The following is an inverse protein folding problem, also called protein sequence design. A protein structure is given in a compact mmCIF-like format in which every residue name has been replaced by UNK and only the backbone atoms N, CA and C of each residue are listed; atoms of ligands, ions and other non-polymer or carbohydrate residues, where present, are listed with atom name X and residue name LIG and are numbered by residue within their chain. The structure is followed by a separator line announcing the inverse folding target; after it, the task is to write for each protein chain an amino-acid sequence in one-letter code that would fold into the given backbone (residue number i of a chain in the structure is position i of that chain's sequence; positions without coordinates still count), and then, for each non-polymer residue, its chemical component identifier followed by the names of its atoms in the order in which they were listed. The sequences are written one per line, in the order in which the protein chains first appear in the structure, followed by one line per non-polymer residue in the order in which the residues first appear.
data_IF_716461405669
#
_entry.id   IF_716461405669
#
_cell.length_a   1.000
_cell.length_b   1.000
_cell.length_c   1.000
_cell.angle_alpha   90.00
_cell.angle_beta   90.00
_cell.angle_gamma   90.00
#
_symmetry.space_group_name_H-M   'P 1'
#
loop_
_entity.id
_entity.type
_entity.pdbx_description
1 polymer ?
#
# COMPACT_ATOMS: atom_id res chain seq x y z
N UNK A 1 19.34 17.81 48.23
CA UNK A 1 19.91 17.58 47.25
C UNK A 1 19.64 17.00 45.97
N UNK A 2 18.94 17.89 45.06
CA UNK A 2 18.31 16.95 43.88
C UNK A 2 19.38 16.48 42.66
N UNK A 3 20.11 15.76 42.55
CA UNK A 3 21.20 14.98 41.64
C UNK A 3 20.56 15.61 39.99
N UNK A 4 21.24 16.66 39.29
CA UNK A 4 20.61 16.91 38.19
C UNK A 4 20.85 15.28 37.24
N UNK A 5 19.52 14.87 36.71
CA UNK A 5 19.53 13.95 35.74
C UNK A 5 19.85 14.74 34.23
N UNK A 6 21.24 14.51 33.77
CA UNK A 6 22.05 14.83 33.02
C UNK A 6 21.00 14.38 31.75
N UNK A 7 20.62 15.25 30.96
CA UNK A 7 19.77 14.65 30.08
C UNK A 7 20.61 14.04 29.01
N UNK A 8 20.63 12.70 28.64
CA UNK A 8 21.19 12.28 27.51
C UNK A 8 21.35 12.63 26.35
N UNK A 9 21.87 13.65 25.74
CA UNK A 9 21.53 13.66 24.57
C UNK A 9 21.17 12.51 23.33
N UNK A 10 19.88 12.43 22.92
CA UNK A 10 20.03 11.55 21.97
C UNK A 10 20.66 11.42 20.25
N UNK A 11 20.96 10.89 19.83
CA UNK A 11 22.09 10.82 19.04
C UNK A 11 21.40 10.94 17.58
N UNK A 12 21.42 12.65 17.26
CA UNK A 12 20.57 12.66 15.99
C UNK A 12 20.74 11.75 14.67
N UNK A 13 20.04 10.59 14.23
CA UNK A 13 20.66 9.23 13.28
C UNK A 13 20.41 10.18 11.90
N UNK A 14 19.33 11.60 11.80
CA UNK A 14 19.18 11.99 10.53
C UNK A 14 20.29 12.67 9.99
N UNK A 15 21.43 12.40 10.36
CA UNK A 15 22.26 13.47 9.70
C UNK A 15 23.23 12.82 9.65
N UNK A 16 23.53 11.17 9.24
CA UNK A 16 24.63 10.04 9.48
C UNK A 16 25.03 10.06 7.76
N UNK A 17 23.85 10.74 7.05
CA UNK A 17 23.86 10.35 6.09
C UNK A 17 24.67 11.99 4.79
N UNK A 18 24.80 12.54 5.84
CA UNK A 18 25.56 14.19 5.24
C UNK A 18 26.58 14.18 4.09
N UNK A 19 27.15 13.25 4.04
CA UNK A 19 27.95 13.01 3.17
C UNK A 19 28.25 11.83 2.50
N UNK A 20 26.67 11.17 2.29
CA UNK A 20 27.05 9.76 1.64
C UNK A 20 27.17 10.15 -0.01
N UNK A 21 28.05 8.89 -0.24
CA UNK A 21 28.50 8.91 -1.74
C UNK A 21 27.15 8.16 -2.65
N UNK A 22 26.59 8.83 -3.58
CA UNK A 22 25.66 8.86 -4.81
C UNK A 22 24.74 9.29 -4.34
N UNK A 23 23.18 8.78 -5.14
CA UNK A 23 22.12 9.48 -4.90
C UNK A 23 20.93 8.71 -3.72
N UNK A 24 20.49 9.81 -3.34
CA UNK A 24 19.58 9.05 -2.22
C UNK A 24 18.13 8.84 -2.73
N UNK A 25 17.70 7.59 -2.47
CA UNK A 25 16.38 7.61 -2.76
C UNK A 25 15.48 8.32 -2.77
N UNK A 26 14.26 8.67 -3.76
CA UNK A 26 13.27 9.68 -3.70
C UNK A 26 12.03 8.98 -3.69
N UNK A 27 11.35 9.09 -2.21
CA UNK A 27 9.98 8.32 -1.88
C UNK A 27 8.64 9.12 -1.65
N UNK A 28 7.86 9.03 -2.61
CA UNK A 28 6.85 9.93 -2.44
C UNK A 28 5.35 8.94 -1.85
N UNK A 29 4.87 9.29 -0.67
CA UNK A 29 4.01 8.66 -0.56
C UNK A 29 2.65 9.30 -1.00
N UNK A 30 2.00 8.47 -1.26
CA UNK A 30 0.61 8.83 -1.80
C UNK A 30 -0.75 8.31 -0.65
N UNK A 31 -1.29 9.12 0.05
CA UNK A 31 -2.33 8.78 0.77
C UNK A 31 -3.58 8.59 0.08
N UNK A 32 -4.30 8.08 0.18
CA UNK A 32 -5.89 7.57 -0.76
C UNK A 32 -6.98 7.45 0.49
N UNK A 33 -7.93 8.14 -0.03
CA UNK A 33 -8.99 7.64 0.74
C UNK A 33 -9.63 5.95 0.90
N UNK A 34 -9.29 5.41 0.35
CA UNK A 34 -9.36 3.92 -0.27
C UNK A 34 -11.08 4.02 -1.17
N UNK A 35 -10.61 3.71 -2.39
CA UNK A 35 -11.45 3.67 -3.07
C UNK A 35 -12.88 3.43 -3.30
N UNK A 36 -13.09 2.20 -2.56
CA UNK A 36 -14.02 1.44 -2.14
C UNK A 36 -15.34 2.74 -1.30
N UNK A 37 -14.91 3.60 -0.73
CA UNK A 37 -15.64 4.01 0.22
C UNK A 37 -16.12 5.63 -1.30
N UNK A 38 -15.83 5.18 -2.21
CA UNK A 38 -16.41 6.42 -2.94
C UNK A 38 -17.61 6.81 -3.30
N UNK A 39 -18.46 7.50 -3.58
CA UNK A 39 -20.05 7.66 -3.84
C UNK A 39 -19.90 6.69 -4.93
N UNK A 40 -21.33 5.90 -5.14
CA UNK A 40 -21.71 5.63 -6.75
C UNK A 40 -21.58 6.03 -7.92
N UNK A 41 -21.30 7.43 -7.44
CA UNK A 41 -21.11 8.68 -9.06
C UNK A 41 -19.81 8.22 -9.70
N UNK A 42 -19.00 7.84 -8.77
CA UNK A 42 -17.09 7.41 -8.46
C UNK A 42 -17.25 7.04 -10.71
N UNK A 43 -16.24 7.29 -10.96
CA UNK A 43 -15.38 6.81 -12.45
C UNK A 43 -14.24 6.57 -12.38
N UNK A 44 -13.57 5.56 -12.99
CA UNK A 44 -11.71 5.18 -12.70
C UNK A 44 -10.99 6.88 -13.57
N UNK A 45 -12.27 7.25 -14.35
CA UNK A 45 -11.74 8.65 -15.28
C UNK A 45 -11.55 9.64 -14.67
N UNK A 46 -12.13 9.74 -13.15
CA UNK A 46 -11.91 11.28 -12.51
C UNK A 46 -10.70 11.15 -11.29
N UNK A 47 -9.74 9.80 -12.20
CA UNK A 47 -7.92 9.29 -11.74
C UNK A 47 -6.97 9.92 -12.65
N UNK A 48 -7.39 10.12 -13.74
CA UNK A 48 -6.81 10.48 -15.02
C UNK A 48 -6.03 11.69 -14.40
N UNK A 49 -6.33 12.98 -13.80
CA UNK A 49 -5.06 14.11 -13.97
C UNK A 49 -4.30 13.63 -12.71
N UNK A 50 -4.77 12.63 -11.60
CA UNK A 50 -3.75 12.09 -10.67
C UNK A 50 -2.61 11.46 -11.29
N UNK A 51 -3.32 10.40 -11.98
CA UNK A 51 -1.93 9.50 -12.77
C UNK A 51 -0.74 10.28 -13.58
N UNK A 52 -1.63 10.73 -14.39
CA UNK A 52 -1.20 12.01 -15.35
C UNK A 52 0.40 12.94 -14.32
N UNK A 53 0.15 13.40 -13.30
CA UNK A 53 1.45 13.77 -12.25
C UNK A 53 1.73 12.89 -11.71
N UNK A 54 1.82 11.59 -11.25
CA UNK A 54 1.98 10.36 -10.77
C UNK A 54 3.06 9.48 -12.46
N UNK A 55 2.52 9.59 -13.34
CA UNK A 55 3.43 9.47 -13.95
C UNK A 55 5.02 10.37 -14.51
N UNK A 56 4.71 11.04 -14.59
CA UNK A 56 6.07 12.60 -14.69
C UNK A 56 6.89 12.19 -13.51
N UNK A 57 6.54 11.96 -12.09
CA UNK A 57 7.69 11.31 -11.34
C UNK A 57 8.08 10.27 -11.67
N UNK A 58 7.53 9.68 -12.14
CA UNK A 58 8.99 7.95 -12.88
C UNK A 58 9.03 7.34 -12.29
N UNK A 59 7.94 6.59 -10.59
CA UNK A 59 8.73 5.77 -10.08
C UNK A 59 8.95 4.79 -10.91
N UNK A 60 10.36 4.36 -10.38
CA UNK A 60 10.60 3.09 -10.69
C UNK A 60 9.95 1.55 -9.95
N UNK A 61 9.82 2.16 -8.77
CA UNK A 61 8.96 1.10 -7.87
C UNK A 61 7.84 1.63 -7.59
N UNK A 62 6.49 0.49 -7.11
CA UNK A 62 5.42 1.56 -6.94
C UNK A 62 4.93 0.47 -5.98
N UNK A 63 4.61 0.95 -4.53
CA UNK A 63 4.54 -0.19 -3.29
C UNK A 63 2.74 0.19 -2.90
N UNK A 64 2.09 -1.10 -2.38
CA UNK A 64 0.57 -1.59 -2.50
C UNK A 64 0.29 -1.57 -0.69
N UNK A 65 -0.76 -0.86 -0.09
CA UNK A 65 -1.12 -1.58 0.89
C UNK A 65 -1.90 -3.13 0.47
N UNK A 66 -1.14 -4.13 0.74
CA UNK A 66 -2.14 -5.70 0.85
C UNK A 66 -0.76 -6.36 1.44
N UNK A 67 -1.13 -7.70 1.55
CA UNK A 67 -0.40 -8.50 2.00
C UNK A 67 0.33 -9.52 1.11
N UNK A 68 1.46 -9.73 1.42
CA UNK A 68 2.54 -10.43 0.46
C UNK A 68 2.10 -11.80 0.54
N UNK A 69 2.65 -11.94 -1.14
CA UNK A 69 2.13 -13.92 -1.36
C UNK A 69 3.41 -14.59 0.20
N UNK A 70 4.50 -14.43 0.40
CA UNK A 70 5.14 -15.00 1.56
C UNK A 70 3.93 -14.98 3.07
N UNK A 71 3.81 -13.80 3.29
CA UNK A 71 3.32 -13.70 4.47
C UNK A 71 1.25 -14.67 4.43
N UNK A 72 1.09 -14.66 3.36
CA UNK A 72 -0.58 -15.30 2.62
C UNK A 72 -0.03 -16.85 2.90
N UNK A 73 1.13 -17.17 2.51
CA UNK A 73 1.57 -18.50 2.58
C UNK A 73 2.17 -18.70 3.92
N UNK A 74 2.49 -18.26 4.69
CA UNK A 74 2.68 -18.50 6.17
C UNK A 74 1.38 -18.62 6.79
N UNK A 75 0.64 -17.27 6.68
CA UNK A 75 -0.38 -17.33 7.56
C UNK A 75 -1.17 -18.70 7.09
N UNK A 76 -1.50 -19.00 5.50
CA UNK A 76 -2.32 -20.49 5.49
C UNK A 76 -1.37 -21.36 5.67
N UNK A 77 -0.26 -21.51 6.18
CA UNK A 77 0.41 -22.50 6.95
C UNK A 77 0.25 -22.78 8.72
N UNK A 78 -0.50 -21.63 9.41
CA UNK A 78 -0.88 -21.07 10.72
C UNK A 78 -2.19 -20.89 10.78
N UNK A 79 -3.29 -21.65 10.13
CA UNK A 79 -4.63 -20.92 9.85
C UNK A 79 -5.47 -20.85 11.62
N UNK A 80 -5.06 -21.83 12.80
CA UNK A 80 -5.08 -22.06 13.90
C UNK A 80 -4.83 -20.25 14.62
N UNK A 81 -3.74 -19.66 14.18
CA UNK A 81 -3.49 -18.66 14.70
C UNK A 81 -3.86 -17.18 13.81
N UNK A 82 -4.08 -17.35 12.32
CA UNK A 82 -4.23 -16.56 12.03
C UNK A 82 -5.82 -16.55 11.15
N UNK A 83 -6.72 -17.70 11.19
CA UNK A 83 -7.72 -18.05 10.40
C UNK A 83 -7.74 -18.17 8.98
N UNK A 84 -8.42 -19.28 8.45
CA UNK A 84 -8.96 -19.87 6.92
C UNK A 84 -8.51 -18.58 5.63
N UNK A 85 -9.18 -17.34 6.56
CA UNK A 85 -9.44 -16.34 5.50
C UNK A 85 -8.36 -14.95 5.77
N UNK A 86 -7.51 -15.36 6.11
CA UNK A 86 -6.42 -14.66 6.38
C UNK A 86 -5.99 -13.76 4.78
N UNK A 87 -6.22 -14.41 4.31
CA UNK A 87 -6.15 -14.26 2.28
C UNK A 87 -6.94 -14.77 1.46
N UNK A 88 -7.11 -13.97 0.51
CA UNK A 88 -7.74 -15.07 -0.89
C UNK A 88 -7.28 -16.03 -1.43
N UNK A 89 -8.76 -17.52 -1.85
CA UNK A 89 -8.02 -18.51 -2.10
C UNK A 89 -7.06 -17.83 -3.61
N UNK A 90 -5.96 -19.03 -3.18
CA UNK A 90 -5.27 -19.08 -4.99
C UNK A 90 -5.32 -21.02 -5.32
N UNK A 91 -6.37 -21.38 -5.63
CA UNK A 91 -6.63 -22.65 -5.42
C UNK A 91 -6.76 -23.02 -6.54
N UNK A 92 -7.54 -21.88 -7.29
CA UNK A 92 -7.75 -22.13 -9.11
C UNK A 92 -6.77 -22.01 -9.71
N UNK A 93 -5.44 -21.10 -9.23
CA UNK A 93 -4.39 -20.49 -10.18
C UNK A 93 -3.18 -21.75 -9.39
N UNK A 94 -3.15 -22.29 -7.87
CA UNK A 94 -2.90 -23.10 -7.96
C UNK A 94 -2.60 -24.37 -8.72
N UNK A 95 -3.93 -25.29 -9.03
CA UNK A 95 -4.19 -25.81 -10.39
C UNK A 95 -4.37 -25.40 -11.87
N UNK A 96 -4.01 -23.89 -12.16
CA UNK A 96 -3.89 -24.36 -13.36
C UNK A 96 -2.83 -23.83 -13.87
N UNK A 97 -1.66 -24.05 -12.37
CA UNK A 97 0.07 -23.54 -13.18
C UNK A 97 0.25 -25.02 -12.72
N UNK A 98 -0.10 -25.77 -11.91
CA UNK A 98 0.47 -26.80 -11.21
C UNK A 98 1.40 -26.43 -10.09
N UNK A 99 1.75 -25.04 -9.79
CA UNK A 99 2.63 -24.71 -8.69
C UNK A 99 1.72 -24.59 -7.58
N UNK A 100 2.20 -25.00 -6.21
CA UNK A 100 2.13 -24.23 -4.92
C UNK A 100 2.64 -22.40 -4.87
N UNK A 101 2.08 -22.13 -3.89
CA UNK A 101 2.42 -20.13 -3.82
C UNK A 101 4.37 -19.94 -3.70
N UNK A 102 4.91 -20.78 -2.76
CA UNK A 102 6.36 -20.87 -3.31
C UNK A 102 7.13 -21.21 -4.11
N UNK A 103 6.53 -22.11 -4.86
CA UNK A 103 7.29 -22.25 -6.14
C UNK A 103 6.92 -21.30 -7.61
N UNK A 104 5.25 -20.94 -6.97
CA UNK A 104 5.10 -19.71 -8.03
C UNK A 104 5.30 -18.42 -7.79
N UNK A 105 5.80 -18.19 -6.58
CA UNK A 105 6.76 -16.49 -6.09
C UNK A 105 8.52 -16.91 -6.93
N UNK A 106 8.78 -18.24 -6.70
CA UNK A 106 10.53 -18.81 -7.23
C UNK A 106 10.13 -18.58 -8.95
N UNK A 107 9.15 -19.41 -9.35
CA UNK A 107 9.44 -19.19 -10.69
C UNK A 107 8.76 -17.63 -11.57
N UNK A 108 8.15 -16.79 -11.13
CA UNK A 108 7.92 -15.18 -11.57
C UNK A 108 9.24 -14.67 -11.23
N UNK A 109 9.42 -14.55 -10.10
CA UNK A 109 11.25 -13.84 -10.05
C UNK A 109 12.10 -14.25 -11.23
N UNK A 110 11.98 -15.82 -11.21
CA UNK A 110 13.32 -16.41 -12.42
C UNK A 110 12.91 -15.76 -13.93
N UNK A 111 11.26 -15.97 -14.23
CA UNK A 111 11.20 -14.89 -15.39
C UNK A 111 11.44 -13.50 -15.90
N UNK A 112 10.94 -12.60 -14.57
CA UNK A 112 11.74 -11.63 -14.21
C UNK A 112 12.68 -11.34 -14.24
N UNK A 113 13.60 -12.43 -14.13
CA UNK A 113 15.45 -11.88 -13.92
C UNK A 113 15.87 -12.14 -15.50
N UNK A 114 15.04 -12.88 -16.15
CA UNK A 114 15.85 -13.70 -17.27
C UNK A 114 15.21 -12.27 -18.80
N UNK A 115 13.92 -11.42 -18.41
CA UNK A 115 13.02 -10.95 -19.46
C UNK A 115 14.17 -9.71 -19.73
N UNK A 116 14.47 -9.26 -21.25
CA UNK A 116 14.62 -8.39 -21.40
C UNK A 116 14.72 -7.20 -20.62
N UNK A 117 15.91 -6.17 -20.50
CA UNK A 117 15.37 -4.85 -20.16
C UNK A 117 14.34 -4.44 -20.43
N UNK A 118 14.28 -4.09 -22.23
CA UNK A 118 12.99 -3.63 -23.07
C UNK A 118 11.98 -4.12 -22.85
N UNK A 119 10.92 -3.50 -22.49
CA UNK A 119 9.34 -4.13 -22.06
C UNK A 119 8.80 -4.63 -23.44
N UNK A 120 8.86 -4.10 -24.41
CA UNK A 120 8.13 -3.71 -25.79
C UNK A 120 8.62 -5.49 -26.45
N UNK A 121 9.82 -6.37 -25.73
CA UNK A 121 10.23 -7.40 -26.34
C UNK A 121 9.64 -8.62 -25.57
N UNK A 122 8.70 -8.54 -24.64
CA UNK A 122 8.04 -9.65 -23.76
C UNK A 122 6.91 -10.12 -25.03
N UNK A 123 6.74 -11.22 -24.97
CA UNK A 123 5.67 -11.90 -25.57
C UNK A 123 4.71 -12.03 -25.28
N UNK A 124 3.10 -12.13 -25.36
CA UNK A 124 1.69 -12.03 -24.69
C UNK A 124 2.03 -13.52 -24.13
N UNK A 125 2.46 -14.28 -24.85
CA UNK A 125 2.27 -15.63 -23.70
C UNK A 125 2.71 -15.56 -22.41
N UNK A 126 4.32 -14.62 -22.82
CA UNK A 126 5.18 -15.08 -21.59
C UNK A 126 4.35 -14.28 -20.44
N UNK A 127 3.66 -13.08 -20.58
CA UNK A 127 2.62 -11.77 -19.54
C UNK A 127 1.66 -13.17 -19.33
N UNK A 128 0.77 -13.58 -20.16
CA UNK A 128 0.05 -14.49 -19.59
C UNK A 128 0.73 -15.46 -18.64
N UNK A 129 1.59 -16.35 -18.60
CA UNK A 129 2.03 -16.99 -17.89
C UNK A 129 2.44 -16.28 -16.22
N UNK A 130 3.18 -15.15 -16.62
CA UNK A 130 3.93 -14.50 -15.81
C UNK A 130 2.21 -13.98 -14.50
N UNK A 131 1.69 -14.01 -15.12
CA UNK A 131 0.14 -13.46 -14.64
C UNK A 131 -0.70 -14.45 -13.96
N UNK A 132 -0.52 -15.74 -14.27
CA UNK A 132 -0.79 -17.16 -14.27
C UNK A 132 0.02 -17.41 -12.29
N UNK A 133 1.38 -17.11 -12.71
CA UNK A 133 2.65 -17.25 -11.59
C UNK A 133 1.69 -16.45 -10.56
N UNK A 134 1.69 -15.25 -10.70
CA UNK A 134 1.23 -14.15 -9.69
C UNK A 134 -0.30 -14.26 -8.89
N UNK A 135 -1.47 -14.82 -9.96
CA UNK A 135 -2.23 -15.14 -8.93
C UNK A 135 -1.66 -16.45 -8.42
N UNK A 136 -0.91 -17.21 -8.54
CA UNK A 136 -0.68 -18.79 -7.51
C UNK A 136 -0.03 -18.32 -6.76
N UNK A 137 0.59 -16.78 -6.72
CA UNK A 137 1.42 -16.42 -5.70
C UNK A 137 1.12 -15.36 -4.60
N UNK A 138 -0.43 -15.41 -4.72
CA UNK A 138 -1.59 -14.09 -4.08
C UNK A 138 -1.20 -12.85 -4.82
N UNK A 139 -0.24 -12.66 -5.57
CA UNK A 139 -0.31 -11.25 -5.92
C UNK A 139 -0.89 -10.78 -7.34
N UNK A 140 -2.38 -10.50 -7.06
CA UNK A 140 -3.02 -10.26 -8.19
C UNK A 140 -3.03 -9.05 -8.41
N UNK A 141 -2.38 -7.89 -8.18
CA UNK A 141 -2.14 -6.71 -8.33
C UNK A 141 -1.10 -6.63 -9.38
N UNK A 142 0.12 -7.40 -9.22
CA UNK A 142 1.01 -7.86 -10.26
C UNK A 142 0.45 -8.24 -11.47
N UNK A 143 -0.61 -9.50 -10.96
CA UNK A 143 -0.71 -10.20 -11.97
C UNK A 143 -1.88 -9.24 -13.51
N UNK A 144 -2.74 -8.60 -12.82
CA UNK A 144 -3.25 -7.24 -13.42
C UNK A 144 -2.72 -6.38 -13.86
N UNK A 145 -1.15 -6.16 -13.86
CA UNK A 145 -0.53 -4.86 -14.12
C UNK A 145 0.26 -5.45 -15.55
N UNK A 146 0.31 -7.37 -15.30
CA UNK A 146 0.54 -8.23 -16.78
C UNK A 146 -0.46 -7.81 -17.60
N UNK A 147 -1.61 -8.08 -16.98
CA UNK A 147 -2.77 -8.35 -17.78
C UNK A 147 -3.04 -6.79 -18.61
N UNK A 148 -2.72 -5.84 -17.89
CA UNK A 148 -2.72 -4.59 -18.82
C UNK A 148 -2.06 -4.37 -19.69
N UNK A 149 -0.66 -4.52 -19.62
CA UNK A 149 0.68 -4.93 -20.97
C UNK A 149 0.08 -5.59 -21.97
N UNK A 150 -0.98 -6.43 -21.68
CA UNK A 150 -1.46 -6.90 -23.08
C UNK A 150 -2.11 -6.38 -24.06
N UNK A 151 -1.93 -6.35 -25.34
CA UNK A 151 -2.51 -6.05 -26.15
C UNK A 151 -4.26 -6.59 -25.80
N UNK A 152 -5.54 -5.84 -26.54
CA UNK A 152 -6.72 -6.63 -26.24
C UNK A 152 -7.02 -7.98 -26.29
N UNK A 153 -6.94 -7.63 -27.68
CA UNK A 153 -6.80 -9.02 -28.52
C UNK A 153 -6.26 -10.48 -28.10
N UNK A 154 -5.13 -10.08 -27.25
CA UNK A 154 -4.32 -10.86 -26.23
C UNK A 154 -4.80 -11.06 -24.77
N UNK A 155 -6.13 -10.59 -24.57
CA UNK A 155 -6.73 -10.56 -23.18
C UNK A 155 -7.65 -11.81 -23.58
N UNK A 156 -7.02 -12.85 -23.50
CA UNK A 156 -7.50 -14.50 -23.28
C UNK A 156 -7.36 -15.55 -22.40
N UNK A 157 -7.80 -16.98 -22.40
CA UNK A 157 -6.97 -18.03 -21.88
C UNK A 157 -6.26 -17.97 -22.44
N UNK A 158 -4.62 -18.86 -21.86
CA UNK A 158 -3.45 -19.53 -22.07
C UNK A 158 -2.66 -19.13 -21.42
N UNK A 159 -1.43 -19.96 -21.58
CA UNK A 159 -0.46 -20.12 -20.94
C UNK A 159 -0.22 -20.48 -19.33
N UNK A 160 -1.11 -20.94 -18.75
CA UNK A 160 -0.99 -21.27 -17.71
C UNK A 160 -2.33 -20.37 -16.66
N UNK A 161 -3.10 -19.32 -17.54
CA UNK A 161 -4.33 -18.49 -17.00
C UNK A 161 -5.63 -19.45 -17.66
N UNK A 162 -6.64 -20.07 -16.97
CA UNK A 162 -7.63 -20.12 -17.30
C UNK A 162 -8.67 -19.69 -17.36
N UNK A 163 -10.32 -19.88 -17.91
CA UNK A 163 -11.18 -18.75 -18.07
C UNK A 163 -11.63 -18.48 -16.49
N UNK A 164 -11.60 -19.11 -15.32
CA UNK A 164 -11.66 -18.86 -14.05
C UNK A 164 -10.60 -17.37 -13.59
N UNK A 165 -9.36 -17.68 -14.27
CA UNK A 165 -8.30 -16.13 -13.97
C UNK A 165 -8.55 -15.27 -14.70
N UNK A 166 -8.59 -15.71 -16.12
CA UNK A 166 -9.06 -14.27 -16.79
C UNK A 166 -10.36 -13.55 -16.06
N UNK A 167 -11.33 -14.33 -15.51
CA UNK A 167 -12.52 -13.49 -14.77
C UNK A 167 -12.21 -12.91 -13.97
N UNK A 168 -11.47 -13.60 -12.48
CA UNK A 168 -10.35 -12.82 -11.47
C UNK A 168 -9.81 -11.03 -12.20
N UNK A 169 -8.97 -11.60 -12.96
CA UNK A 169 -8.29 -10.44 -13.26
C UNK A 169 -9.46 -9.39 -14.19
N UNK A 170 -10.44 -9.58 -15.00
CA UNK A 170 -11.21 -8.92 -15.05
C UNK A 170 -11.99 -8.95 -14.16
N UNK A 171 -12.71 -8.89 -12.96
CA UNK A 171 -13.14 -8.23 -11.87
C UNK A 171 -12.13 -7.60 -11.16
N UNK A 172 -11.05 -7.76 -11.27
CA UNK A 172 -9.91 -6.79 -10.44
C UNK A 172 -10.05 -5.26 -10.93
N UNK A 173 -10.32 -5.49 -12.34
CA UNK A 173 -10.21 -3.93 -12.77
C UNK A 173 -11.74 -3.43 -12.83
N UNK A 174 -12.78 -4.20 -12.21
CA UNK A 174 -14.05 -3.05 -12.27
C UNK A 174 -13.87 -2.99 -10.90
N UNK A 175 -13.26 -3.55 -9.50
CA UNK A 175 -13.38 -2.91 -8.14
C UNK A 175 -12.74 -1.37 -8.33
N UNK A 176 -13.76 -0.83 -7.34
CA UNK A 176 -13.35 0.48 -6.75
C UNK A 176 -11.92 0.28 -5.83
N UNK A 177 -10.79 0.10 -6.07
CA UNK A 177 -9.62 -0.09 -5.11
C UNK A 177 -8.42 0.39 -5.69
N UNK A 178 -7.70 1.11 -5.00
CA UNK A 178 -6.01 1.89 -5.83
C UNK A 178 -4.91 1.25 -6.06
N UNK A 179 -5.02 0.07 -5.70
CA UNK A 179 -4.09 -0.91 -6.18
C UNK A 179 -4.38 -1.28 -7.33
N UNK A 180 -5.32 -1.33 -7.70
CA UNK A 180 -5.82 -1.87 -9.31
C UNK A 180 -6.19 -0.60 -10.02
N UNK A 181 -6.65 0.93 -9.85
CA UNK A 181 -7.03 1.93 -10.59
C UNK A 181 -6.01 2.95 -10.37
N UNK A 182 -5.53 2.72 -9.24
CA UNK A 182 -3.83 3.66 -9.17
C UNK A 182 -2.21 3.07 -9.37
N UNK A 183 -2.14 2.19 -8.68
CA UNK A 183 -1.37 1.88 -8.84
C UNK A 183 -0.55 0.61 -10.00
N UNK A 184 -1.74 -0.45 -10.31
CA UNK A 184 -1.46 -1.13 -11.77
C UNK A 184 -1.64 -0.57 -12.88
N UNK A 185 -2.22 0.19 -12.79
CA UNK A 185 -2.85 0.70 -13.81
C UNK A 185 -1.63 2.13 -14.21
N UNK A 186 -0.90 2.82 -13.40
CA UNK A 186 0.63 3.95 -13.40
C UNK A 186 1.71 2.72 -13.98
N UNK A 187 1.84 1.36 -13.24
CA UNK A 187 2.39 0.41 -13.36
C UNK A 187 2.84 -0.11 -14.93
N UNK A 188 1.50 -0.56 -15.15
CA UNK A 188 1.73 -0.75 -16.78
C UNK A 188 1.83 0.29 -17.15
N UNK A 189 1.21 1.39 -17.45
CA UNK A 189 1.78 2.82 -18.16
C UNK A 189 3.00 3.14 -18.39
N UNK A 190 3.58 2.49 -16.87
CA UNK A 190 4.85 3.09 -17.17
C UNK A 190 6.23 1.86 -17.69
N UNK A 191 5.18 0.32 -17.76
CA UNK A 191 5.74 -0.88 -18.79
C UNK A 191 6.88 -1.54 -17.11
N UNK A 192 6.38 -1.17 -16.04
CA UNK A 192 7.15 -1.91 -14.91
C UNK A 192 6.11 -3.01 -14.74
N UNK A 193 7.07 -4.03 -14.43
CA UNK A 193 6.47 -5.51 -14.24
C UNK A 193 5.84 -6.21 -13.60
N UNK A 194 5.71 -4.98 -12.43
CA UNK A 194 4.84 -5.86 -10.57
C UNK A 194 4.70 -4.35 -9.80
N UNK A 195 3.92 -4.57 -9.06
CA UNK A 195 3.65 -3.41 -7.90
C UNK A 195 4.19 -4.50 -6.70
N UNK A 196 4.44 -3.87 -5.39
CA UNK A 196 5.26 -4.65 -4.29
C UNK A 196 3.79 -4.73 -3.18
N UNK A 197 3.80 -5.39 -2.82
CA UNK A 197 2.37 -5.60 -1.22
C UNK A 197 3.71 -5.52 -0.11
N UNK A 198 3.39 -4.67 0.32
CA UNK A 198 4.15 -4.06 1.59
C UNK A 198 3.22 -3.99 3.15
N UNK A 199 1.89 -4.53 3.43
CA UNK A 199 1.05 -4.71 3.90
C UNK A 199 1.80 -5.64 5.36
N UNK A 200 0.77 -5.54 6.60
CA UNK A 200 1.48 -6.62 7.43
C UNK A 200 0.21 -6.80 8.46
N UNK A 201 -0.47 -7.28 8.37
CA UNK A 201 -1.04 -7.88 9.50
C UNK A 201 -0.84 -8.94 10.70
N UNK A 202 -0.12 -9.65 10.67
CA UNK A 202 0.54 -10.48 11.36
C UNK A 202 0.66 -10.21 13.22
N UNK A 203 0.30 -9.26 13.21
CA UNK A 203 0.23 -8.47 14.75
C UNK A 203 -0.72 -8.10 14.98
N UNK A 204 -1.97 -8.03 14.28
CA UNK A 204 -3.31 -7.47 14.36
C UNK A 204 -3.83 -8.24 15.31
N UNK A 205 -3.58 -9.31 15.62
CA UNK A 205 -4.20 -10.54 16.26
C UNK A 205 -4.22 -10.20 17.86
N UNK A 206 -5.04 -9.39 19.04
CA UNK A 206 -4.75 -9.48 20.10
C UNK A 206 -5.44 -10.05 20.72
N UNK A 207 -4.96 -10.27 22.04
CA UNK A 207 -5.81 -11.24 23.33
C UNK A 207 -6.14 -10.83 24.18
N UNK A 208 -7.54 -10.01 23.78
CA UNK A 208 -8.21 -9.04 24.77
C UNK A 208 -10.01 -9.89 25.09
N UNK A 209 -10.01 -9.51 26.36
CA UNK A 209 -11.53 -10.50 26.81
C UNK A 209 -12.92 -10.39 26.15
N UNK A 210 -12.99 -9.03 25.71
CA UNK A 210 -14.15 -8.96 24.96
C UNK A 210 -13.45 -7.80 23.77
N UNK A 211 -13.63 -8.61 22.71
CA UNK A 211 -13.15 -7.85 21.50
C UNK A 211 -14.92 -6.74 21.14
N UNK A 212 -15.62 -6.96 21.06
CA UNK A 212 -17.01 -5.73 21.19
C UNK A 212 -16.70 -4.67 22.03
N UNK A 213 -16.20 -4.95 23.19
CA UNK A 213 -15.84 -3.66 23.94
C UNK A 213 -15.12 -2.99 23.66
N UNK A 214 -13.43 -4.20 23.28
CA UNK A 214 -12.17 -3.29 22.17
C UNK A 214 -12.62 -2.10 21.67
N UNK A 215 -13.61 -2.79 20.10
CA UNK A 215 -14.08 -1.91 18.82
C UNK A 215 -14.92 -0.91 19.34
N UNK A 216 -15.84 -0.51 20.39
CA UNK A 216 -16.84 0.51 20.94
C UNK A 216 -16.14 1.38 21.62
N UNK A 217 -14.56 0.81 22.23
CA UNK A 217 -13.86 2.24 23.02
C UNK A 217 -13.36 2.59 22.19
N UNK A 218 -12.69 2.18 20.57
CA UNK A 218 -11.98 2.91 20.08
C UNK A 218 -13.48 3.87 19.12
N UNK A 219 -13.84 3.18 18.03
CA UNK A 219 -15.56 4.24 17.83
C UNK A 219 -15.75 5.66 18.61
N UNK A 220 -15.91 5.16 20.00
CA UNK A 220 -16.50 6.29 21.33
C UNK A 220 -15.28 7.01 20.96
N UNK A 221 -13.96 6.90 21.05
CA UNK A 221 -12.89 7.61 20.91
C UNK A 221 -12.98 8.24 19.76
N UNK A 222 -13.10 8.28 18.48
CA UNK A 222 -13.06 8.54 17.43
C UNK A 222 -14.50 9.40 17.31
N UNK A 223 -15.46 9.13 17.62
CA UNK A 223 -17.31 9.40 17.84
C UNK A 223 -16.86 11.27 18.57
N UNK A 224 -15.49 11.65 19.26
CA UNK A 224 -15.74 12.24 19.71
C UNK A 224 -14.98 13.94 19.35
N UNK A 225 -15.20 13.42 18.40
CA UNK A 225 -14.44 14.60 17.55
C UNK A 225 -14.67 16.64 17.01
N UNK A 226 -13.74 16.81 17.28
CA UNK A 226 -14.18 18.69 17.30
C UNK A 226 -14.65 18.88 15.82
N UNK A 227 -14.48 20.67 16.04
CA UNK A 227 -15.41 21.17 14.60
C UNK A 227 -14.52 20.94 13.64
N UNK A 228 -12.57 20.85 13.41
CA UNK A 228 -12.08 20.68 12.79
C UNK A 228 -12.11 19.37 11.94
N UNK A 229 -12.13 18.29 12.65
CA UNK A 229 -12.68 17.09 11.68
C UNK A 229 -14.06 17.23 11.06
N UNK A 230 -15.15 17.55 11.15
CA UNK A 230 -15.94 17.82 10.85
C UNK A 230 -16.10 18.46 9.55
N UNK A 231 -15.19 19.43 9.80
CA UNK A 231 -15.10 20.97 8.84
C UNK A 231 -14.09 20.25 7.40
N UNK A 232 -13.28 19.23 8.03
CA UNK A 232 -12.29 18.44 6.81
C UNK A 232 -12.99 17.79 6.29
N UNK A 233 -13.95 16.70 7.16
CA UNK A 233 -14.50 15.22 6.47
C UNK A 233 -15.48 16.20 5.66
N UNK A 234 -16.16 16.94 5.98
CA UNK A 234 -17.15 17.58 4.68
C UNK A 234 -16.40 18.13 3.35
N UNK A 235 -15.60 18.50 3.70
CA UNK A 235 -14.21 19.23 2.27
C UNK A 235 -14.25 17.78 1.66
N UNK A 236 -13.82 16.64 2.39
CA UNK A 236 -13.33 15.77 1.65
C UNK A 236 -14.74 15.30 0.97
N UNK A 237 -15.52 15.07 1.43
CA UNK A 237 -17.33 14.22 1.00
C UNK A 237 -17.23 15.52 -0.07
N UNK A 238 -17.65 16.56 -0.42
CA UNK A 238 -17.63 17.72 -1.13
C UNK A 238 -16.52 17.42 -2.46
N UNK A 239 -15.37 17.46 -2.03
CA UNK A 239 -14.18 16.78 -3.04
C UNK A 239 -14.44 15.38 -3.99
N UNK A 240 -15.02 14.07 -3.14
CA UNK A 240 -15.17 13.03 -3.86
C UNK A 240 -15.92 12.88 -4.84
N UNK A 241 -17.12 14.03 -4.97
CA UNK A 241 -18.03 14.20 -5.93
C UNK A 241 -18.07 15.01 -7.11
N UNK A 242 -16.50 15.15 -7.39
CA UNK A 242 -15.64 15.76 -8.95
C UNK A 242 -15.46 15.37 -9.89
N UNK A 243 -15.41 15.41 -11.00
CA UNK A 243 -15.61 14.28 -11.86
C UNK A 243 -13.80 14.35 -12.24
N UNK A 244 -12.89 15.31 -11.25
CA UNK A 244 -11.46 15.08 -11.42
C UNK A 244 -11.04 15.20 -10.12
N UNK A 245 -10.49 14.00 -9.68
CA UNK A 245 -10.21 14.12 -7.96
C UNK A 245 -8.89 14.60 -7.41
N UNK A 246 -8.40 15.07 -8.81
CA UNK A 246 -6.71 15.56 -8.42
C UNK A 246 -6.89 16.69 -6.85
N UNK A 247 -8.31 17.62 -6.98
CA UNK A 247 -8.10 18.77 -5.95
C UNK A 247 -8.27 17.80 -4.80
N UNK A 248 -8.77 16.28 -4.48
CA UNK A 248 -9.32 15.79 -3.50
C UNK A 248 -7.62 15.24 -3.05
N UNK A 249 -6.73 14.69 -4.02
CA UNK A 249 -5.31 14.04 -3.52
C UNK A 249 -4.46 15.41 -3.24
N UNK A 250 -4.88 16.44 -3.57
CA UNK A 250 -3.98 17.96 -3.43
C UNK A 250 -4.79 17.89 -1.59
N UNK A 251 -5.69 18.13 -1.61
CA UNK A 251 -6.50 18.58 -0.28
C UNK A 251 -6.33 17.87 1.30
N UNK A 252 -5.96 16.39 0.59
CA UNK A 252 -6.05 15.64 1.69
C UNK A 252 -4.37 15.18 2.27
N UNK A 253 -3.38 15.93 1.23
CA UNK A 253 -1.87 15.92 1.21
C UNK A 253 -1.64 16.90 1.97
N UNK A 254 -2.26 17.60 2.03
CA UNK A 254 -1.79 18.95 2.51
C UNK A 254 -1.66 18.58 4.11
N UNK A 255 -0.21 19.38 4.64
CA UNK A 255 0.26 19.14 6.33
C UNK A 255 -1.32 19.30 6.96
N UNK A 256 -2.01 20.31 7.33
CA UNK A 256 -3.00 20.47 8.12
C UNK A 256 -3.78 19.55 8.10
N UNK A 257 -4.37 18.85 6.83
CA UNK A 257 -5.54 18.18 6.55
C UNK A 257 -5.33 16.82 7.09
N UNK A 258 -3.78 16.39 6.84
CA UNK A 258 -3.16 15.46 7.37
C UNK A 258 -3.05 15.72 8.87
N UNK A 259 -2.37 16.24 9.53
CA UNK A 259 -2.62 16.91 11.30
C UNK A 259 -3.95 16.53 11.74
N UNK A 260 -5.14 17.05 10.99
CA UNK A 260 -6.62 17.12 11.91
C UNK A 260 -6.97 15.85 11.75
N UNK A 261 -6.61 14.64 10.52
CA UNK A 261 -7.02 13.64 10.96
C UNK A 261 -6.23 12.88 11.57
N UNK A 262 -4.33 12.86 11.96
CA UNK A 262 -3.80 12.17 12.82
C UNK A 262 -4.16 12.31 14.36
N UNK A 263 -4.63 13.43 14.50
CA UNK A 263 -5.17 14.00 15.81
C UNK A 263 -6.55 13.12 16.35
N UNK A 264 -7.61 13.41 15.08
CA UNK A 264 -8.47 12.56 15.15
C UNK A 264 -8.76 11.04 15.40
N UNK A 265 -7.48 10.14 14.92
CA UNK A 265 -7.79 8.73 15.04
C UNK A 265 -6.95 9.02 16.30
N UNK A 266 -5.00 9.16 16.27
CA UNK A 266 -4.51 8.63 17.33
C UNK A 266 -4.68 9.21 18.27
N UNK A 267 -4.26 10.81 18.35
CA UNK A 267 -4.63 11.70 19.26
C UNK A 267 -6.15 11.65 20.43
N UNK A 268 -7.11 11.10 19.48
CA UNK A 268 -8.02 10.97 20.40
C UNK A 268 -8.42 9.65 20.85
N UNK A 269 -7.62 8.45 20.56
CA UNK A 269 -7.48 7.46 21.21
C UNK A 269 -6.66 7.28 22.31
N UNK A 270 -5.54 7.98 22.03
CA UNK A 270 -4.41 8.02 22.99
C UNK A 270 -5.13 8.70 24.33
N UNK A 271 -6.16 9.68 23.82
CA UNK A 271 -6.92 10.19 25.26
C UNK A 271 -8.06 9.80 25.56
N UNK A 272 -8.47 8.84 24.69
CA UNK A 272 -9.84 7.88 25.75
C UNK A 272 -9.58 7.71 27.06
N UNK A 273 -10.44 7.43 27.85
CA UNK A 273 -10.29 6.94 29.09
C UNK A 273 -11.23 5.51 28.92
N UNK A 274 -10.09 4.35 29.07
CA UNK A 274 -11.04 3.07 29.28
C UNK A 274 -10.46 2.37 30.19
N UNK A 275 -10.54 1.87 31.70
CA UNK A 275 -10.13 0.57 32.15
C UNK A 275 -9.32 -0.04 31.74
N UNK A 276 -9.56 -0.91 30.70
CA UNK A 276 -8.76 -1.90 29.70
C UNK A 276 -7.82 -1.28 29.72
N UNK A 277 -7.76 0.00 29.12
CA UNK A 277 -6.74 0.67 27.94
C UNK A 277 -6.96 0.03 27.00
N UNK A 278 -8.24 -0.07 26.16
CA UNK A 278 -8.18 -0.71 25.22
C UNK A 278 -7.41 0.23 23.62
N UNK A 279 -7.91 2.08 23.71
CA UNK A 279 -7.91 2.70 22.75
C UNK A 279 -6.53 2.53 22.71
N UNK A 280 -5.64 2.48 23.83
CA UNK A 280 -3.96 2.66 23.88
C UNK A 280 -3.65 0.97 23.20
N UNK A 281 -4.48 0.36 23.38
CA UNK A 281 -3.99 -1.14 22.84
C UNK A 281 -3.83 -0.90 21.24
N UNK A 282 -5.25 -0.22 20.94
CA UNK A 282 -5.09 -0.51 19.38
C UNK A 282 -4.13 0.47 18.91
N UNK A 283 -3.29 1.85 19.50
CA UNK A 283 -2.91 2.49 18.85
C UNK A 283 -1.07 1.93 18.96
N UNK A 284 -0.78 1.39 19.43
CA UNK A 284 0.24 0.05 20.07
C UNK A 284 0.56 -0.85 18.91
N UNK A 285 -0.67 -1.42 18.38
CA UNK A 285 -1.20 -2.65 17.41
C UNK A 285 -1.06 -1.39 15.39
N UNK A 286 -1.29 -0.13 15.95
CA UNK A 286 -1.23 0.57 14.55
C UNK A 286 -0.24 0.78 14.73
N UNK A 287 0.54 1.32 15.17
CA UNK A 287 2.38 2.11 14.20
C UNK A 287 3.36 0.78 14.84
N UNK A 288 3.02 -0.42 15.66
CA UNK A 288 3.71 -1.73 14.67
C UNK A 288 3.51 -2.66 13.13
N UNK A 289 2.15 -2.09 12.89
CA UNK A 289 2.02 -2.49 11.97
C UNK A 289 2.73 -1.17 10.35
N UNK A 290 2.45 0.07 11.04
CA UNK A 290 2.94 0.78 10.57
C UNK A 290 4.44 0.72 10.10
N UNK A 291 4.91 0.28 11.13
CA UNK A 291 6.61 -0.15 11.65
C UNK A 291 6.99 -1.25 10.22
N UNK A 292 6.33 -2.22 10.82
CA UNK A 292 6.38 -3.39 9.43
C UNK A 292 6.14 -3.38 8.03
N UNK A 293 5.29 -2.45 7.48
CA UNK A 293 4.90 -1.68 6.16
C UNK A 293 6.04 -1.04 6.03
N UNK A 294 6.77 0.05 6.39
CA UNK A 294 7.71 0.91 6.89
C UNK A 294 8.95 0.21 6.48
N UNK A 295 9.42 -1.16 6.83
CA UNK A 295 10.25 -2.37 6.80
C UNK A 295 10.30 -2.50 5.51
N UNK A 296 9.18 -2.90 4.91
CA UNK A 296 8.57 -3.67 3.71
C UNK A 296 8.93 -2.80 2.71
N UNK A 297 8.32 -1.63 2.57
CA UNK A 297 8.86 -0.52 1.66
C UNK A 297 10.82 -0.17 1.53
N UNK A 298 11.26 -0.52 2.85
CA UNK A 298 12.37 0.20 2.56
C UNK A 298 13.14 -0.87 1.88
N UNK A 299 12.70 -2.22 1.93
CA UNK A 299 13.86 -3.60 1.26
C UNK A 299 13.11 -3.61 -0.29
N UNK A 300 11.88 -3.18 -0.68
CA UNK A 300 11.96 -3.08 -2.38
C UNK A 300 12.75 -1.84 -3.24
N UNK A 301 13.96 -1.42 -2.22
CA UNK A 301 14.46 -0.07 -3.04
C UNK A 301 16.12 -1.02 -1.85
N UNK A 302 16.09 -1.63 -1.26
CA UNK A 302 17.74 -2.26 -0.38
C UNK A 302 18.73 -1.86 -1.46
N UNK A 303 18.06 -2.72 -2.63
CA UNK A 303 19.09 -3.11 -3.69
C UNK A 303 19.42 -1.86 -4.60
N UNK A 304 18.98 -0.80 -4.31
CA UNK A 304 18.36 0.23 -5.74
C UNK A 304 18.67 1.61 -5.40
N UNK A 305 19.99 2.06 -4.78
CA UNK A 305 20.51 3.40 -4.59
C UNK A 305 19.74 4.65 -5.68
N UNK A 306 19.17 5.69 -4.75
CA UNK A 306 18.86 6.52 -5.85
C UNK A 306 17.29 6.11 -6.83
N UNK A 307 16.27 5.18 -6.11
CA UNK A 307 15.64 4.41 -6.75
C UNK A 307 14.44 5.46 -6.55
N UNK A 308 13.53 6.33 -7.58
CA UNK A 308 12.17 6.74 -7.12
C UNK A 308 11.26 5.57 -6.76
N UNK A 309 10.34 6.29 -5.50
CA UNK A 309 9.59 4.70 -4.75
C UNK A 309 8.34 5.69 -4.88
N UNK A 310 6.92 4.80 -5.57
CA UNK A 310 6.08 5.49 -5.08
C UNK A 310 5.76 4.43 -4.29
N UNK A 311 4.82 4.91 -2.87
CA UNK A 311 4.14 4.08 -1.70
C UNK A 311 2.40 4.74 -2.19
N UNK A 312 1.47 3.82 -2.84
CA UNK A 312 -0.14 4.14 -2.67
C UNK A 312 -0.43 3.51 -1.25
N UNK A 313 -0.96 3.99 -0.18
CA UNK A 313 -1.50 3.89 0.79
C UNK A 313 -2.33 4.19 1.81
N UNK A 314 -3.38 3.95 2.35
CA UNK A 314 -4.41 4.81 3.25
C UNK A 314 -3.57 5.88 3.73
N UNK A 315 -4.99 7.05 4.10
CA UNK A 315 -4.49 8.22 4.03
C UNK A 315 -4.01 7.99 5.45
N UNK A 316 -4.17 7.27 6.65
CA UNK A 316 -4.21 7.05 7.95
C UNK A 316 -2.43 6.55 7.96
N UNK A 317 -2.13 5.96 7.06
CA UNK A 317 -0.82 5.65 7.33
C UNK A 317 0.76 6.54 6.51
N UNK A 318 0.05 7.92 6.15
CA UNK A 318 1.05 8.81 5.38
C UNK A 318 1.68 9.73 6.81
N UNK A 319 1.43 10.24 7.32
CA UNK A 319 2.20 10.91 8.68
C UNK A 319 2.74 10.03 9.06
N UNK A 320 2.86 8.38 9.31
CA UNK A 320 3.72 7.70 9.98
C UNK A 320 5.13 7.44 9.01
N UNK A 321 4.31 6.93 7.47
CA UNK A 321 5.60 6.61 6.80
C UNK A 321 6.56 7.86 6.20
N UNK A 322 5.80 8.98 5.96
CA UNK A 322 6.74 10.36 5.81
C UNK A 322 7.77 10.24 6.83
N UNK A 323 7.18 10.49 8.13
CA UNK A 323 7.91 10.39 9.25
C UNK A 323 9.12 9.94 9.59
N UNK A 324 8.74 8.46 9.42
CA UNK A 324 9.86 7.40 9.50
C UNK A 324 10.55 7.15 8.80
N UNK A 325 10.77 6.61 7.37
CA UNK A 325 11.05 6.91 6.10
C UNK A 325 12.10 7.70 5.83
N UNK A 326 11.54 9.26 6.32
CA UNK A 326 12.41 10.44 6.43
C UNK A 326 13.46 10.40 7.06
N UNK A 327 13.96 9.33 8.45
CA UNK A 327 14.38 9.26 9.22
C UNK A 327 15.62 8.21 8.58
N UNK A 328 15.18 7.22 7.65
CA UNK A 328 16.45 6.44 7.18
C UNK A 328 17.48 6.76 6.23
N UNK A 329 18.35 6.48 6.93
CA UNK A 329 19.75 6.94 5.74
C UNK A 329 19.39 6.71 4.38
N UNK A 330 19.60 7.96 3.45
CA UNK A 330 20.18 7.69 2.42
C UNK A 330 18.41 7.70 1.64
N UNK A 331 17.27 8.34 2.54
CA UNK A 331 16.33 8.36 1.61
C UNK A 331 15.29 10.18 1.79
N UNK A 332 15.17 10.17 0.61
CA UNK A 332 14.41 11.68 0.68
C UNK A 332 12.86 11.39 0.36
N UNK A 333 11.98 12.41 1.11
CA UNK A 333 10.30 12.03 1.24
C UNK A 333 10.19 13.33 0.29
N UNK A 334 9.58 12.88 -0.84
CA UNK A 334 9.52 14.29 -1.72
C UNK A 334 7.83 14.65 -1.51
N UNK A 335 7.86 15.83 -1.63
CA UNK A 335 6.47 16.32 -1.23
C UNK A 335 5.02 16.46 -2.37
N UNK A 336 4.13 15.26 -1.97
CA UNK A 336 3.21 15.35 -3.07
C UNK A 336 2.10 16.56 -3.32
N UNK A 337 2.72 17.87 -2.45
CA UNK A 337 2.31 19.00 -3.31
C UNK A 337 3.08 19.37 -4.63
N UNK A 338 4.30 19.18 -4.35
CA UNK A 338 5.13 19.37 -5.74
C UNK A 338 5.05 18.17 -6.96
N UNK A 339 4.72 17.72 -6.87
CA UNK A 339 4.02 16.38 -7.69
C UNK A 339 2.72 16.54 -8.04
N UNK A 340 1.70 17.25 -7.49
CA UNK A 340 0.56 17.33 -8.08
C UNK A 340 -0.09 18.35 -8.19
N UNK A 341 1.38 19.30 -8.48
CA UNK A 341 0.52 20.91 -8.96
C UNK A 341 -0.08 21.11 -10.48
#
# INVERSE_FOLDING_TARGET
MAVPVLAQAQLDLTKLDRDMAGPRAQVLVLGTVHLNSMPASFKPASLDGVLDKLAKFKPEIITIETESGEECDMAARHVARYGADYCASVEAARLATGLDAPAAMAEADKLLKAWPKQTMQVKPAQRRRLAALFLASYDTASAYVQWLQLPEMERHAGDGLNDVLVEKLMQAGKRNNENYLIAAQLAARLGLQRVHAVDNHTGDRIDVADIKAFVRSIESAWAAGNQDQKLRKKREEELMLATDLLPLYRYISEPESLRIYAEANVAAAMRAKSPEGYPQIWVAGWEIRNMRMVANIRETFRERPGARVLTVVGLSHKPWFDSWLGQMQGVDIVNVADVLK
#
